data_IF_354886141190
#
_entry.id   IF_354886141190
#
_cell.length_a   1.000
_cell.length_b   1.000
_cell.length_c   1.000
_cell.angle_alpha   90.00
_cell.angle_beta   90.00
_cell.angle_gamma   90.00
#
_symmetry.space_group_name_H-M   'P 1'
#
loop_
_entity.id
_entity.type
_entity.pdbx_description
1 polymer ?
#
# COMPACT_ATOMS: atom_id res chain seq x y z
N UNK A 1 9.55 -1.44 -16.35
CA UNK A 1 7.75 -0.68 -16.14
C UNK A 1 7.85 0.31 -16.01
N UNK A 2 8.80 1.62 -16.45
CA UNK A 2 8.89 2.72 -16.31
C UNK A 2 8.47 3.76 -15.53
N UNK A 3 8.63 2.99 -14.33
CA UNK A 3 8.28 3.95 -12.94
C UNK A 3 9.34 4.57 -12.25
N UNK A 4 8.91 5.51 -11.95
CA UNK A 4 10.27 6.33 -11.08
C UNK A 4 9.78 6.35 -9.72
N UNK A 5 10.10 5.99 -8.97
CA UNK A 5 9.98 5.66 -7.08
C UNK A 5 10.55 6.88 -6.74
N UNK A 6 9.89 7.15 -5.94
CA UNK A 6 10.91 8.30 -4.99
C UNK A 6 10.93 7.99 -3.90
N UNK A 7 11.34 8.37 -2.36
CA UNK A 7 10.68 8.41 -1.10
C UNK A 7 11.42 9.53 -0.81
N UNK A 8 9.85 10.25 0.02
CA UNK A 8 10.18 11.39 0.54
C UNK A 8 10.51 12.00 1.95
N UNK A 9 11.30 12.52 2.58
CA UNK A 9 11.79 12.92 3.75
C UNK A 9 11.15 13.76 4.45
N UNK A 10 11.01 14.05 5.69
CA UNK A 10 10.81 15.50 6.21
C UNK A 10 12.22 15.32 7.16
N UNK A 11 12.99 16.35 7.03
CA UNK A 11 14.19 16.87 7.50
C UNK A 11 15.02 15.48 8.17
N UNK A 12 15.31 15.01 7.11
CA UNK A 12 16.24 13.86 7.23
C UNK A 12 15.99 12.56 8.24
N UNK A 13 14.13 12.77 8.30
CA UNK A 13 13.80 11.79 9.13
C UNK A 13 13.24 10.83 8.75
N UNK A 14 12.78 9.72 8.65
CA UNK A 14 12.03 8.95 7.75
C UNK A 14 10.45 8.89 8.59
N UNK A 15 9.50 9.06 7.22
CA UNK A 15 8.30 8.78 8.07
C UNK A 15 7.46 7.36 8.59
N UNK A 16 6.51 7.42 9.61
CA UNK A 16 5.89 6.64 10.19
C UNK A 16 4.43 6.52 9.95
N UNK A 17 4.05 5.42 9.45
CA UNK A 17 2.70 5.14 9.35
C UNK A 17 1.94 5.14 10.41
N UNK A 18 2.20 5.46 11.88
CA UNK A 18 1.97 5.62 12.87
C UNK A 18 1.18 4.43 12.99
N UNK A 19 1.16 3.35 12.88
CA UNK A 19 0.57 2.35 13.50
C UNK A 19 0.41 1.60 13.98
N UNK A 20 1.83 1.29 14.48
CA UNK A 20 2.69 0.86 16.21
C UNK A 20 1.75 1.72 17.48
N UNK A 21 1.74 3.09 16.95
CA UNK A 21 1.96 3.74 18.47
C UNK A 21 0.11 4.36 18.65
N UNK A 22 -0.82 3.16 17.31
CA UNK A 22 -2.48 3.23 17.46
C UNK A 22 -2.37 1.95 17.81
N UNK A 23 -1.59 0.74 17.91
CA UNK A 23 -2.16 -0.60 18.35
C UNK A 23 -1.43 -0.49 20.22
N UNK A 24 -0.85 0.15 20.35
CA UNK A 24 -0.65 1.09 21.73
C UNK A 24 -1.70 1.77 22.41
N UNK A 25 -2.43 2.08 21.43
CA UNK A 25 -3.27 3.53 21.53
C UNK A 25 -2.99 4.96 22.23
N UNK A 26 -2.00 4.96 21.70
CA UNK A 26 -1.05 6.40 21.69
C UNK A 26 -1.41 7.18 20.55
N UNK A 27 -3.05 7.56 20.62
CA UNK A 27 -3.59 8.41 19.34
C UNK A 27 -3.20 9.61 19.06
N UNK A 28 -2.51 10.48 20.09
CA UNK A 28 -1.99 11.48 19.60
C UNK A 28 -0.84 11.67 19.22
N UNK A 29 0.08 10.65 19.50
CA UNK A 29 1.05 10.43 18.79
C UNK A 29 0.82 9.46 17.45
N UNK A 30 -0.30 9.00 17.33
CA UNK A 30 -0.67 8.55 15.95
C UNK A 30 -0.99 9.82 15.20
N UNK A 31 -1.74 10.39 15.81
CA UNK A 31 -2.14 11.59 14.86
C UNK A 31 -1.31 13.01 14.55
N UNK A 32 -0.02 12.88 15.09
CA UNK A 32 1.04 13.50 14.85
C UNK A 32 1.67 13.22 13.33
N UNK A 33 2.14 11.81 14.03
CA UNK A 33 2.82 11.01 12.42
C UNK A 33 1.88 11.36 10.75
N UNK A 34 0.58 10.90 11.15
CA UNK A 34 -0.74 11.18 10.33
C UNK A 34 -0.28 12.67 9.55
N UNK A 35 -0.22 13.92 10.51
CA UNK A 35 -0.07 15.44 9.93
C UNK A 35 1.11 15.70 9.24
N UNK A 36 2.13 14.34 9.87
CA UNK A 36 3.42 14.68 8.92
C UNK A 36 3.30 14.00 7.70
N UNK A 37 3.14 12.94 7.50
CA UNK A 37 2.08 12.12 6.49
C UNK A 37 1.84 13.16 5.51
N UNK A 38 0.60 13.57 5.76
CA UNK A 38 -0.24 14.09 4.73
C UNK A 38 0.84 15.57 4.41
N UNK A 39 1.15 16.58 5.46
CA UNK A 39 2.33 17.14 4.72
C UNK A 39 3.12 17.12 3.98
N UNK A 40 3.65 15.62 4.02
CA UNK A 40 4.47 15.30 2.99
C UNK A 40 4.14 14.99 1.58
N UNK A 41 3.22 14.35 1.90
CA UNK A 41 2.49 13.35 0.26
C UNK A 41 1.54 14.36 0.03
N UNK A 42 0.92 15.58 0.59
CA UNK A 42 0.15 16.24 -0.10
C UNK A 42 0.61 17.15 -1.42
N UNK A 43 2.07 17.72 -1.47
CA UNK A 43 2.43 18.19 -2.90
C UNK A 43 2.35 17.09 -3.86
N UNK A 44 2.64 15.78 -3.88
CA UNK A 44 2.78 14.96 -4.43
C UNK A 44 1.16 13.99 -5.23
N UNK A 45 0.24 14.10 -4.35
CA UNK A 45 -1.18 13.78 -4.31
C UNK A 45 -2.04 15.03 -5.59
N UNK A 46 -1.51 16.29 -5.29
CA UNK A 46 -2.10 17.46 -5.68
C UNK A 46 -1.44 17.40 -7.39
N UNK A 47 -0.68 16.63 -7.35
CA UNK A 47 -0.08 16.28 -9.08
C UNK A 47 -0.42 14.98 -9.44
N UNK A 48 -1.17 14.34 -8.78
CA UNK A 48 -1.93 12.85 -9.42
C UNK A 48 -0.51 12.07 -9.11
N UNK A 49 0.09 12.07 -8.18
CA UNK A 49 1.21 10.69 -7.94
C UNK A 49 0.50 10.30 -6.98
N UNK A 50 0.51 8.79 -7.22
CA UNK A 50 -0.08 7.73 -6.11
C UNK A 50 0.92 7.43 -5.27
N UNK A 51 0.70 7.54 -3.62
CA UNK A 51 1.24 7.13 -3.14
C UNK A 51 1.33 5.15 -3.00
N UNK A 52 2.42 4.81 -2.68
CA UNK A 52 2.73 2.76 -2.50
C UNK A 52 3.27 2.35 -1.43
N UNK A 53 2.57 1.85 -0.78
CA UNK A 53 3.18 0.75 0.28
C UNK A 53 4.00 -0.41 0.34
N UNK A 54 4.76 -0.83 0.41
CA UNK A 54 4.94 -2.06 0.38
C UNK A 54 4.67 -3.35 1.11
N UNK A 55 4.34 -2.55 2.30
CA UNK A 55 3.70 -2.85 3.66
C UNK A 55 2.28 -3.24 4.21
N UNK A 56 1.30 -3.93 3.89
CA UNK A 56 0.07 -3.90 3.99
C UNK A 56 -0.28 -2.94 4.98
N UNK A 57 -0.37 -3.33 6.39
CA UNK A 57 -0.52 -3.14 7.17
C UNK A 57 -0.43 -1.20 7.23
N UNK A 58 0.58 -1.00 6.72
CA UNK A 58 1.27 0.43 6.67
C UNK A 58 0.11 1.56 5.60
N UNK A 59 0.28 0.76 4.67
CA UNK A 59 -0.13 1.95 3.60
C UNK A 59 -2.15 1.73 3.66
N UNK A 60 -2.33 0.43 3.83
CA UNK A 60 -3.88 0.23 4.39
C UNK A 60 -4.35 1.07 5.61
N UNK A 61 -3.50 1.57 6.49
CA UNK A 61 -4.31 2.43 7.46
C UNK A 61 -4.49 3.74 7.09
N UNK A 62 -3.74 4.21 5.90
CA UNK A 62 -4.33 5.47 4.96
C UNK A 62 -5.47 5.30 4.22
N UNK A 63 -6.34 4.56 4.46
CA UNK A 63 -7.35 3.98 3.76
C UNK A 63 -8.42 4.41 4.84
N UNK A 64 -8.39 3.75 6.06
CA UNK A 64 -9.28 3.31 6.78
C UNK A 64 -8.54 4.31 8.26
N UNK A 65 -7.50 4.10 9.14
CA UNK A 65 -7.43 4.51 9.99
C UNK A 65 -6.95 6.22 10.21
N UNK A 66 -6.49 6.66 9.44
CA UNK A 66 -5.73 7.77 8.91
C UNK A 66 -7.40 9.20 9.10
N UNK A 67 -8.17 8.75 7.43
CA UNK A 67 -9.38 9.75 7.94
C UNK A 67 -10.29 9.12 8.43
N UNK A 68 -10.38 8.33 9.45
CA UNK A 68 -11.26 8.02 10.76
C UNK A 68 -10.44 8.89 11.65
N UNK A 69 -9.39 9.34 11.76
CA UNK A 69 -8.78 9.87 12.78
C UNK A 69 -9.02 11.42 12.32
N UNK A 70 -8.67 11.72 11.53
CA UNK A 70 -7.99 13.05 10.40
C UNK A 70 -9.15 13.11 9.59
N UNK A 71 -10.33 13.89 10.06
CA UNK A 71 -11.35 14.02 8.89
C UNK A 71 -11.18 15.29 8.51
N UNK A 72 -10.21 15.18 7.47
CA UNK A 72 -10.40 16.04 6.01
C UNK A 72 -10.33 15.63 4.49
N UNK A 73 -10.61 16.85 3.78
CA UNK A 73 -10.26 16.56 2.48
C UNK A 73 -8.88 15.68 1.96
N UNK A 74 -7.40 16.74 2.67
CA UNK A 74 -6.51 15.85 2.22
C UNK A 74 -6.28 14.27 2.72
N UNK A 75 -6.72 13.87 3.96
CA UNK A 75 -6.76 12.67 4.38
C UNK A 75 -7.96 11.75 3.45
N UNK A 76 -9.11 12.33 2.90
CA UNK A 76 -9.75 11.40 1.91
C UNK A 76 -8.65 11.44 0.62
N UNK A 77 -8.57 12.83 -0.03
CA UNK A 77 -7.32 12.55 -1.20
C UNK A 77 -6.23 11.50 -0.70
N UNK A 78 -5.61 11.36 0.63
CA UNK A 78 -4.60 10.25 0.67
C UNK A 78 -5.14 8.68 0.66
N UNK A 79 -6.01 8.88 1.18
CA UNK A 79 -6.62 7.50 0.89
C UNK A 79 -6.99 6.93 0.09
N UNK A 80 -7.32 7.53 -1.06
CA UNK A 80 -7.95 7.41 -2.35
C UNK A 80 -6.87 7.29 -3.38
N UNK A 81 -5.75 7.94 -3.19
CA UNK A 81 -4.39 7.55 -3.59
C UNK A 81 -3.29 6.54 -3.03
N UNK A 82 -3.63 5.75 -1.87
CA UNK A 82 -2.82 5.20 -1.66
C UNK A 82 -3.07 3.66 -2.03
N UNK A 83 -1.89 2.85 -2.52
CA UNK A 83 -2.33 2.11 -3.13
C UNK A 83 -1.29 0.48 -2.37
N UNK A 84 -1.41 -0.34 -2.61
CA UNK A 84 -0.40 -1.58 -2.08
C UNK A 84 0.15 -1.22 -3.70
N UNK A 85 1.56 -2.12 -3.73
CA UNK A 85 2.69 -2.27 -4.93
C UNK A 85 1.85 -3.22 -5.67
N UNK A 86 0.97 -4.25 -5.53
CA UNK A 86 0.34 -5.11 -6.22
C UNK A 86 -0.85 -4.58 -6.83
N UNK A 87 -1.94 -3.50 -6.07
CA UNK A 87 -2.32 -3.22 -6.53
C UNK A 87 -2.42 -2.11 -7.74
N UNK A 88 -1.41 -0.94 -7.68
CA UNK A 88 -0.46 -0.14 -8.87
C UNK A 88 -0.27 -1.18 -10.03
N UNK A 89 0.73 -2.39 -9.39
CA UNK A 89 1.26 -3.12 -10.50
C UNK A 89 0.20 -3.69 -11.47
N UNK A 90 -1.01 -4.26 -11.25
CA UNK A 90 -1.91 -4.79 -11.52
C UNK A 90 -2.69 -3.82 -12.53
N UNK A 91 -2.73 -2.44 -11.90
CA UNK A 91 -3.96 -1.57 -13.35
C UNK A 91 -2.71 -1.11 -13.97
N UNK A 92 -1.53 -1.05 -14.02
CA UNK A 92 -0.66 -0.89 -14.81
C UNK A 92 0.24 -1.56 -15.77
N UNK A 93 -0.13 -3.00 -15.58
CA UNK A 93 0.52 -3.76 -16.14
C UNK A 93 0.06 -4.13 -17.45
N UNK A 94 -0.30 -3.50 -18.48
CA UNK A 94 -0.90 -4.65 -19.70
C UNK A 94 -0.10 -5.72 -20.25
N UNK A 95 1.28 -5.10 -20.23
CA UNK A 95 2.08 -6.01 -21.67
C UNK A 95 3.89 -6.03 -20.32
N UNK A 96 3.75 -7.06 -19.37
CA UNK A 96 5.00 -6.88 -18.86
C UNK A 96 5.31 -8.95 -18.86
N UNK A 97 6.22 -8.93 -19.59
CA UNK A 97 6.78 -10.39 -19.98
C UNK A 97 7.83 -11.17 -19.01
N UNK A 98 6.73 -11.86 -18.10
CA UNK A 98 7.29 -12.72 -16.66
C UNK A 98 8.27 -13.83 -17.00
N UNK A 99 9.23 -14.30 -16.76
CA UNK A 99 10.18 -14.86 -16.81
C UNK A 99 9.45 -16.21 -15.93
N UNK A 100 9.54 -17.63 -17.21
CA UNK A 100 8.75 -18.20 -16.46
C UNK A 100 9.46 -19.07 -15.03
N UNK A 101 8.27 -19.32 -14.21
CA UNK A 101 8.54 -19.90 -13.08
C UNK A 101 8.21 -21.21 -12.47
N UNK A 102 8.85 -22.56 -12.61
CA UNK A 102 8.87 -23.92 -12.57
C UNK A 102 8.69 -24.66 -11.23
N UNK A 103 8.12 -23.80 -10.05
CA UNK A 103 7.68 -24.55 -8.79
C UNK A 103 6.17 -23.86 -8.33
N UNK A 104 6.43 -24.59 -7.44
CA UNK A 104 4.96 -23.95 -6.65
C UNK A 104 5.24 -23.15 -6.21
N UNK A 105 4.02 -22.56 -5.66
CA UNK A 105 4.52 -20.41 -4.92
C UNK A 105 2.84 -20.90 -3.71
N UNK A 106 3.06 -20.95 -2.74
CA UNK A 106 2.07 -20.84 -1.51
C UNK A 106 1.81 -19.91 -1.54
N UNK A 107 0.32 -18.84 -1.43
CA UNK A 107 -0.19 -17.86 -0.95
C UNK A 107 -0.65 -17.41 -0.09
N UNK A 108 -0.04 -16.65 0.76
CA UNK A 108 -1.11 -16.63 2.30
C UNK A 108 -1.03 -14.82 2.67
N UNK A 109 -2.37 -14.53 1.98
CA UNK A 109 -2.56 -13.12 2.21
C UNK A 109 -2.51 -12.49 3.44
N UNK A 110 -2.16 -11.26 3.52
CA UNK A 110 -2.47 -10.85 4.90
C UNK A 110 -3.83 -10.00 6.04
N UNK A 111 -3.86 -10.12 6.87
CA UNK A 111 -5.24 -9.77 7.43
C UNK A 111 -5.46 -8.85 6.77
N UNK A 112 -5.09 -7.53 6.97
CA UNK A 112 -5.42 -6.17 6.22
C UNK A 112 -5.71 -6.52 4.62
N UNK A 113 -4.66 -6.98 4.06
CA UNK A 113 -5.45 -7.32 2.59
C UNK A 113 -6.48 -7.86 2.01
N UNK A 114 -6.66 -9.03 3.12
CA UNK A 114 -7.98 -9.65 2.94
C UNK A 114 -8.96 -8.46 3.96
N UNK A 115 -8.97 -7.94 4.98
CA UNK A 115 -9.96 -7.13 5.12
C UNK A 115 -10.33 -6.15 3.90
N UNK A 116 -9.36 -5.99 3.38
CA UNK A 116 -9.61 -4.38 2.31
C UNK A 116 -10.06 -5.10 0.67
N UNK A 117 -9.98 -6.54 0.60
CA UNK A 117 -10.16 -7.44 -0.31
C UNK A 117 -8.88 -6.82 -1.62
N UNK A 118 -8.15 -6.74 -0.92
CA UNK A 118 -6.87 -6.64 -2.05
C UNK A 118 -5.86 -7.86 -2.39
N UNK A 119 -6.09 -8.81 -2.27
CA UNK A 119 -5.51 -10.27 -2.55
C UNK A 119 -5.59 -10.54 -3.90
N UNK A 120 -6.84 -9.97 -4.25
CA UNK A 120 -7.12 -10.75 -5.89
C UNK A 120 -6.34 -9.93 -6.41
N UNK A 121 -5.46 -8.82 -7.10
CA UNK A 121 -4.64 -8.22 -7.56
C UNK A 121 -3.60 -9.20 -7.81
N UNK A 122 -2.99 -9.71 -6.34
CA UNK A 122 -1.87 -10.42 -6.31
C UNK A 122 -1.80 -11.64 -7.00
N UNK A 123 -3.05 -12.70 -6.69
CA UNK A 123 -3.36 -13.81 -7.58
C UNK A 123 -3.40 -13.44 -8.93
N UNK A 124 -3.98 -12.24 -9.39
CA UNK A 124 -3.91 -11.93 -10.98
C UNK A 124 -2.70 -12.03 -11.74
N UNK A 125 -1.62 -11.34 -10.43
CA UNK A 125 -0.11 -10.94 -11.07
C UNK A 125 0.30 -12.14 -11.36
N UNK A 126 0.64 -13.06 -10.36
CA UNK A 126 1.11 -14.06 -10.06
C UNK A 126 0.83 -15.44 -11.19
N UNK A 127 -0.51 -15.25 -11.36
CA UNK A 127 -1.49 -16.12 -12.47
C UNK A 127 -0.50 -15.72 -14.28
N UNK A 128 -0.01 -14.38 -14.16
CA UNK A 128 0.41 -14.25 -15.24
C UNK A 128 1.98 -14.94 -15.78
N UNK A 129 2.54 -15.15 -14.68
CA UNK A 129 4.02 -15.79 -14.57
C UNK A 129 3.81 -17.32 -15.40
N UNK A 130 4.03 -17.43 -16.82
CA UNK A 130 4.64 -18.98 -16.87
C UNK A 130 4.78 -19.92 -16.29
N UNK A 131 4.40 -21.00 -16.39
CA UNK A 131 4.56 -22.43 -15.57
C UNK A 131 4.86 -22.01 -14.05
N UNK A 132 3.46 -20.79 -13.25
CA UNK A 132 3.55 -21.44 -12.15
C UNK A 132 2.79 -22.05 -11.80
N UNK A 133 3.00 -22.83 -10.66
CA UNK A 133 2.00 -23.82 -9.83
C UNK A 133 1.44 -22.53 -8.53
N UNK A 134 0.02 -21.68 -8.57
CA UNK A 134 -0.40 -21.07 -7.47
C UNK A 134 -0.93 -21.51 -6.33
N UNK A 135 -1.25 -22.00 -5.69
CA UNK A 135 -1.92 -22.39 -4.49
C UNK A 135 -1.98 -21.35 -3.25
N UNK A 136 -3.62 -21.12 -3.25
CA UNK A 136 -3.87 -19.94 -2.29
C UNK A 136 -4.11 -20.65 -1.33
N UNK A 137 -3.81 -20.71 0.23
CA UNK A 137 -3.96 -21.10 2.04
C UNK A 137 -4.98 -19.96 2.08
N UNK A 138 -6.18 -20.38 2.34
CA UNK A 138 -7.39 -20.00 3.25
C UNK A 138 -7.71 -20.47 4.37
N UNK A 139 -7.03 -19.35 5.26
CA UNK A 139 -6.89 -19.24 6.83
C UNK A 139 -8.05 -19.00 7.66
#
# INVERSE_FOLDING_TARGET
MGFSPFLPKINNKNLCCGRTFLTYGLIDKTKNEYENILKTFLPFLKKGVPVVGLEPSCILSFRDELPSLIKSKEALLLSQNSFTFEELLFKKISNFNFKPYNNKVLLHGHCHQKAFDVVNPIVEILKKIPKIQLENIET
#
